data_IF_899084503563
#
_entry.id   IF_899084503563
#
_cell.length_a   1.000
_cell.length_b   1.000
_cell.length_c   1.000
_cell.angle_alpha   90.00
_cell.angle_beta   90.00
_cell.angle_gamma   90.00
#
_symmetry.space_group_name_H-M   'P 1'
#
loop_
_entity.id
_entity.type
_entity.pdbx_description
1 polymer ?
#
# COMPACT_ATOMS: atom_id res chain seq x y z
N UNK A 1 -4.51 -17.18 9.90
CA UNK A 1 -3.69 -16.32 10.68
C UNK A 1 -2.99 -15.49 9.95
N UNK A 2 -3.65 -14.41 9.88
CA UNK A 2 -3.58 -13.29 8.95
C UNK A 2 -2.45 -12.39 9.14
N UNK A 3 -1.31 -12.01 8.49
CA UNK A 3 -0.27 -11.37 8.84
C UNK A 3 -0.79 -9.77 8.59
N UNK A 4 -0.29 -8.87 9.64
CA UNK A 4 -0.46 -7.79 9.59
C UNK A 4 -0.20 -6.93 7.99
N UNK A 5 -1.45 -6.56 7.81
CA UNK A 5 -0.94 -5.33 6.48
C UNK A 5 0.01 -4.13 7.55
N UNK A 6 0.95 -4.10 7.19
CA UNK A 6 1.53 -3.43 7.21
C UNK A 6 1.76 -1.89 6.35
N UNK A 7 1.21 -0.76 6.99
CA UNK A 7 0.87 0.21 5.86
C UNK A 7 2.20 1.22 6.47
N UNK A 8 2.68 1.87 5.78
CA UNK A 8 4.03 3.13 5.90
C UNK A 8 3.78 4.43 5.10
N UNK A 9 4.40 5.57 5.93
CA UNK A 9 3.81 7.04 5.42
C UNK A 9 5.46 7.17 5.53
N UNK A 10 5.88 7.36 4.37
CA UNK A 10 7.36 8.39 4.45
C UNK A 10 6.50 9.57 3.58
N UNK A 11 7.64 10.60 4.51
CA UNK A 11 7.39 12.06 4.62
C UNK A 11 6.15 12.97 4.35
N UNK A 12 4.86 12.19 5.12
CA UNK A 12 3.67 12.24 5.02
C UNK A 12 3.51 12.36 6.57
N UNK A 13 2.10 12.93 7.00
CA UNK A 13 1.11 12.43 8.05
C UNK A 13 0.62 11.13 7.61
N UNK A 14 0.42 10.31 8.53
CA UNK A 14 0.05 9.03 8.21
C UNK A 14 -1.61 9.52 8.32
N UNK A 15 -2.55 8.59 7.46
CA UNK A 15 -4.35 8.58 7.43
C UNK A 15 -4.96 7.90 7.28
N UNK A 16 -5.68 7.39 8.27
CA UNK A 16 -6.24 6.51 9.30
C UNK A 16 -7.68 6.64 7.56
N UNK A 17 -8.10 7.06 7.35
CA UNK A 17 -8.96 6.88 5.23
C UNK A 17 -7.77 6.05 4.40
N UNK A 18 -6.47 5.96 4.82
CA UNK A 18 -6.30 5.12 3.52
C UNK A 18 -5.69 3.85 4.10
N UNK A 19 -5.40 3.36 5.70
CA UNK A 19 -5.89 2.18 5.65
C UNK A 19 -6.71 1.76 6.13
N UNK A 20 -8.30 2.14 6.08
CA UNK A 20 -9.09 1.20 5.93
C UNK A 20 -9.04 1.32 4.53
N UNK A 21 -9.54 2.62 3.60
CA UNK A 21 -9.07 1.65 2.11
C UNK A 21 -8.12 0.83 1.90
N UNK A 22 -7.45 0.66 2.04
CA UNK A 22 -5.93 -0.56 1.81
C UNK A 22 -6.77 -1.78 2.29
N UNK A 23 -7.46 -1.66 3.71
CA UNK A 23 -7.88 -2.75 4.44
C UNK A 23 -8.88 -3.81 3.89
N UNK A 24 -9.90 -2.75 3.59
CA UNK A 24 -10.71 -2.80 2.33
C UNK A 24 -10.72 -3.56 1.37
N UNK A 25 -9.43 -2.76 0.40
CA UNK A 25 -9.14 -3.69 -0.83
C UNK A 25 -8.70 -4.36 -0.41
N UNK A 26 -7.62 -5.06 -0.08
CA UNK A 26 -6.87 -5.97 1.00
C UNK A 26 -7.88 -7.37 1.20
N UNK A 27 -9.46 -7.32 1.58
CA UNK A 27 -10.31 -7.57 1.83
C UNK A 27 -10.77 -8.14 0.66
N UNK A 28 -11.33 -7.77 -0.24
CA UNK A 28 -11.66 -7.91 -1.61
C UNK A 28 -10.63 -8.80 -2.48
N UNK A 29 -9.43 -8.06 -2.31
CA UNK A 29 -8.16 -9.35 -2.85
C UNK A 29 -8.01 -10.57 -2.59
N UNK A 30 -8.32 -10.40 -0.94
CA UNK A 30 -8.27 -11.57 -0.41
C UNK A 30 -9.15 -12.95 -0.81
N UNK A 31 -10.17 -12.46 -0.75
CA UNK A 31 -11.54 -13.30 -1.71
C UNK A 31 -11.41 -13.74 -3.04
N UNK A 32 -10.79 -12.70 -3.73
CA UNK A 32 -10.43 -12.68 -5.14
C UNK A 32 -9.06 -13.97 -4.77
N UNK A 33 -7.93 -13.80 -3.86
CA UNK A 33 -6.81 -14.49 -3.89
C UNK A 33 -6.76 -15.04 -2.37
N UNK A 34 -7.54 -15.97 -2.39
CA UNK A 34 -6.68 -16.54 -1.06
C UNK A 34 -5.03 -17.09 -0.41
N UNK A 35 -4.41 -16.52 -1.61
CA UNK A 35 -2.83 -16.76 -1.69
C UNK A 35 -2.31 -15.49 -0.63
N UNK A 36 -3.05 -14.72 -0.64
CA UNK A 36 -2.16 -13.37 0.42
C UNK A 36 -1.62 -13.82 1.39
N UNK A 37 -0.55 -13.61 1.31
CA UNK A 37 0.88 -13.92 2.79
C UNK A 37 1.01 -12.54 3.65
N UNK A 38 1.12 -11.39 2.91
CA UNK A 38 1.58 -10.54 3.50
C UNK A 38 1.43 -9.19 2.88
N UNK A 39 0.68 -7.72 3.09
CA UNK A 39 0.41 -6.76 2.37
C UNK A 39 1.61 -5.71 3.09
N UNK A 40 2.25 -4.91 2.31
CA UNK A 40 2.93 -3.80 2.87
C UNK A 40 2.32 -2.28 1.93
N UNK A 41 2.43 -1.57 2.24
CA UNK A 41 1.96 -0.35 1.40
C UNK A 41 2.52 1.10 2.33
N UNK A 42 3.77 1.26 0.97
CA UNK A 42 4.38 2.24 1.20
C UNK A 42 4.30 3.71 0.36
N UNK A 43 3.62 5.30 1.14
CA UNK A 43 3.44 6.09 0.87
C UNK A 43 4.52 6.91 1.04
N UNK A 44 4.97 7.47 0.00
CA UNK A 44 5.71 8.72 -0.38
C UNK A 44 5.47 9.74 -0.66
N UNK A 45 6.09 11.05 -0.78
CA UNK A 45 6.08 12.47 -1.40
C UNK A 45 7.19 12.67 -1.19
N UNK A 46 7.54 12.85 -2.69
CA UNK A 46 9.02 13.71 -3.03
C UNK A 46 8.60 15.25 -2.47
N UNK A 47 9.56 15.79 -2.19
CA UNK A 47 9.89 16.88 -1.83
C UNK A 47 9.17 18.16 -2.55
N UNK A 48 8.24 18.66 -1.74
CA UNK A 48 7.59 20.18 -2.17
C UNK A 48 8.95 21.28 -2.96
N UNK A 49 9.04 21.05 -4.38
CA UNK A 49 9.85 21.99 -4.85
C UNK A 49 8.76 22.16 -6.50
N UNK A 50 8.42 23.52 -6.10
CA UNK A 50 7.87 24.13 -6.90
C UNK A 50 7.24 24.13 -8.19
N UNK A 51 5.61 23.77 -8.08
CA UNK A 51 5.29 24.11 -9.84
C UNK A 51 4.87 23.18 -10.27
N UNK A 52 3.77 22.66 -10.02
CA UNK A 52 2.96 21.55 -11.71
C UNK A 52 3.19 19.76 -11.10
N UNK A 53 3.12 19.40 -10.36
CA UNK A 53 2.78 18.22 -9.92
C UNK A 53 2.55 17.68 -8.08
N UNK A 54 1.35 17.27 -7.90
CA UNK A 54 0.93 16.82 -6.82
C UNK A 54 1.49 15.16 -6.89
N UNK A 55 2.40 15.07 -7.41
CA UNK A 55 2.77 13.58 -7.42
C UNK A 55 3.19 13.00 -5.68
N UNK A 56 1.85 12.06 -5.32
CA UNK A 56 2.64 11.14 -4.11
C UNK A 56 2.64 9.71 -4.65
N UNK A 57 3.57 9.11 -4.81
CA UNK A 57 4.32 7.85 -4.89
C UNK A 57 3.43 6.64 -4.09
N UNK A 58 2.86 6.07 -4.42
CA UNK A 58 2.18 4.82 -3.65
C UNK A 58 2.70 4.02 -4.23
N UNK A 59 3.23 3.15 -3.64
CA UNK A 59 3.92 1.35 -3.91
C UNK A 59 3.30 0.48 -2.66
N UNK A 60 2.66 -0.43 -3.24
CA UNK A 60 1.90 -1.40 -2.86
C UNK A 60 2.63 -2.66 -3.28
N UNK A 61 3.57 -3.24 -2.29
CA UNK A 61 3.84 -5.34 -2.09
C UNK A 61 2.99 -5.83 -1.81
N UNK A 62 2.34 -6.57 -2.51
CA UNK A 62 1.91 -7.93 -2.20
C UNK A 62 2.67 -9.31 -1.66
N UNK A 63 3.10 -9.89 -1.35
CA UNK A 63 3.88 -10.97 -0.83
C UNK A 63 2.78 -12.68 -1.06
N UNK A 64 2.43 -12.82 -2.23
CA UNK A 64 1.92 -14.44 -2.57
C UNK A 64 3.04 -15.38 -1.84
N UNK A 65 2.88 -16.90 -1.35
CA UNK A 65 3.57 -17.83 -1.11
C UNK A 65 4.50 -18.18 -2.45
N UNK A 66 4.29 -18.17 -3.30
CA UNK A 66 5.10 -18.38 -4.49
C UNK A 66 5.30 -17.42 -5.48
N UNK A 67 4.94 -15.49 -5.17
CA UNK A 67 5.20 -14.62 -6.10
C UNK A 67 4.98 -13.74 -4.97
N UNK A 68 5.86 -12.14 -5.56
CA UNK A 68 5.40 -10.96 -4.92
C UNK A 68 4.95 -10.14 -6.10
N UNK A 69 3.96 -9.29 -5.52
CA UNK A 69 3.56 -8.44 -6.35
C UNK A 69 3.85 -6.64 -6.48
N UNK A 70 4.34 -6.10 -7.07
CA UNK A 70 4.84 -5.09 -6.52
C UNK A 70 4.18 -3.77 -7.62
N UNK A 71 3.73 -3.23 -6.95
CA UNK A 71 2.85 -1.88 -8.12
C UNK A 71 3.00 -0.79 -7.02
N UNK A 72 3.89 0.36 -8.31
CA UNK A 72 4.56 2.06 -7.66
C UNK A 72 3.45 2.87 -9.08
N UNK A 73 2.98 3.56 -8.47
CA UNK A 73 2.33 4.55 -9.43
C UNK A 73 1.90 5.84 -8.46
#
# INVERSE_FOLDING_TARGET
MDKPLQVTFHNLEHSDAVEEEVRARMGKLNELCDRITSGRVVIDSPHRTQERARSFTVRIEIGLPRSEIVVSR
#
